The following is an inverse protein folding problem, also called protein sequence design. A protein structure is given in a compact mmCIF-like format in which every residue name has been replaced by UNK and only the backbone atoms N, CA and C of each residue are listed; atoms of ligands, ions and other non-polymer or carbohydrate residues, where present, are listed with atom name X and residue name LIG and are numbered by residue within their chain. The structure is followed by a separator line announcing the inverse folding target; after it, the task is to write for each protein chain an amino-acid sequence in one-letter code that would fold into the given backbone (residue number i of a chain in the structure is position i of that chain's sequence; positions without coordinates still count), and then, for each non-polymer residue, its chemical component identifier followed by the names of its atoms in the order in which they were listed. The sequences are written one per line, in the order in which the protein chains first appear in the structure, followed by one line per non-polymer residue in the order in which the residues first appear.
data_IF_918432593358
#
_entry.id   IF_918432593358
#
_cell.length_a   1.000
_cell.length_b   1.000
_cell.length_c   1.000
_cell.angle_alpha   90.00
_cell.angle_beta   90.00
_cell.angle_gamma   90.00
#
_symmetry.space_group_name_H-M   'P 1'
#
loop_
_entity.id
_entity.type
_entity.pdbx_description
1 polymer ?
#
# COMPACT_ATOMS: atom_id res chain seq x y z
N UNK A 1 -27.78 -4.58 15.48
CA UNK A 1 -28.21 -3.36 14.07
C UNK A 1 -27.52 -2.32 15.04
N UNK A 2 -26.45 -1.69 14.63
CA UNK A 2 -26.39 -0.35 15.23
C UNK A 2 -25.85 0.26 13.42
N UNK A 3 -26.75 0.96 12.89
CA UNK A 3 -26.50 1.77 11.91
C UNK A 3 -25.25 3.39 12.25
N UNK A 4 -24.04 3.19 11.86
CA UNK A 4 -23.59 4.24 11.95
C UNK A 4 -22.83 4.66 10.68
N UNK A 5 -23.65 5.61 9.77
CA UNK A 5 -23.33 6.73 8.68
C UNK A 5 -21.81 7.45 8.79
N UNK A 6 -20.50 6.18 9.77
CA UNK A 6 -19.47 6.83 9.80
C UNK A 6 -18.43 6.46 8.49
N UNK A 7 -17.85 7.64 8.08
CA UNK A 7 -17.01 7.47 6.89
C UNK A 7 -15.71 6.62 7.19
N UNK A 8 -14.38 6.27 7.01
CA UNK A 8 -13.16 5.47 7.30
C UNK A 8 -12.78 6.87 8.25
N UNK A 9 -12.93 5.91 9.17
CA UNK A 9 -11.77 6.71 10.29
C UNK A 9 -10.14 7.12 10.52
N UNK A 10 -10.04 7.91 10.78
CA UNK A 10 -8.70 8.92 10.59
C UNK A 10 -7.61 8.51 11.46
N UNK A 11 -6.11 8.70 11.28
CA UNK A 11 -5.39 8.92 12.16
C UNK A 11 -4.74 9.89 12.11
N UNK A 12 -4.60 11.08 13.57
CA UNK A 12 -4.12 12.06 13.54
C UNK A 12 -3.21 12.23 14.84
N UNK A 13 -2.40 13.17 14.43
CA UNK A 13 -1.05 13.44 15.41
C UNK A 13 -0.46 14.84 14.97
N UNK A 14 -0.40 15.26 15.72
CA UNK A 14 -0.03 17.14 16.02
C UNK A 14 1.50 17.28 15.78
N UNK A 15 1.99 16.45 16.48
CA UNK A 15 3.56 16.55 16.24
C UNK A 15 3.82 15.25 16.87
N UNK A 16 5.30 14.61 16.30
CA UNK A 16 6.32 13.46 16.56
C UNK A 16 6.00 12.81 18.04
N UNK A 17 6.01 13.92 18.87
CA UNK A 17 6.49 13.90 20.50
C UNK A 17 5.11 13.89 20.69
N UNK A 18 3.71 14.13 20.23
CA UNK A 18 2.30 14.40 20.88
C UNK A 18 1.93 12.49 20.86
N UNK A 19 1.14 11.62 21.80
CA UNK A 19 0.22 10.83 21.53
C UNK A 19 -0.44 11.04 20.06
N UNK A 20 -0.83 9.93 19.56
CA UNK A 20 -1.67 9.65 18.18
C UNK A 20 -2.80 9.82 18.56
N UNK A 21 -3.83 10.39 17.70
CA UNK A 21 -5.45 10.28 18.25
C UNK A 21 -6.05 8.90 16.92
N UNK A 22 -6.50 8.01 17.16
CA UNK A 22 -7.40 7.30 16.22
C UNK A 22 -9.15 7.75 16.32
N UNK A 23 -9.61 8.70 14.97
CA UNK A 23 -10.94 8.94 15.17
C UNK A 23 -11.72 8.11 14.90
N UNK A 24 -13.03 8.35 15.08
CA UNK A 24 -14.06 7.08 15.05
C UNK A 24 -14.38 6.99 13.82
N UNK A 25 -14.83 5.98 13.34
CA UNK A 25 -15.07 5.39 11.84
C UNK A 25 -15.06 3.83 11.50
N UNK A 26 -14.67 3.30 10.25
CA UNK A 26 -14.94 2.02 10.03
C UNK A 26 -13.31 2.05 10.35
N UNK A 27 -12.36 0.76 10.50
CA UNK A 27 -11.07 0.53 10.15
C UNK A 27 -11.11 -0.10 8.74
N UNK A 28 -9.91 0.34 8.49
CA UNK A 28 -9.33 -0.79 7.56
C UNK A 28 -7.91 -1.63 7.28
N UNK A 29 -7.40 -1.77 7.03
CA UNK A 29 -5.68 -2.22 6.92
C UNK A 29 -4.84 -1.46 6.75
N UNK A 30 -4.94 -0.31 5.78
CA UNK A 30 -4.70 0.77 5.50
C UNK A 30 -4.74 1.95 7.00
N UNK A 31 -5.57 2.00 7.55
CA UNK A 31 -5.65 2.68 8.70
C UNK A 31 -4.72 2.39 9.92
N UNK A 32 -5.05 1.02 10.33
CA UNK A 32 -4.38 0.15 11.30
C UNK A 32 -2.76 0.53 11.13
N UNK A 33 -2.55 0.19 9.71
CA UNK A 33 -1.14 0.30 9.48
C UNK A 33 -0.65 1.41 9.82
N UNK A 34 -1.41 2.79 9.47
CA UNK A 34 -1.24 4.08 9.53
C UNK A 34 -1.34 4.42 11.08
N UNK A 35 -2.06 3.61 12.03
CA UNK A 35 -1.89 3.96 13.46
C UNK A 35 -0.74 3.32 13.86
N UNK A 36 -0.35 2.07 13.85
CA UNK A 36 0.31 1.33 14.11
C UNK A 36 1.88 2.09 13.97
N UNK A 37 2.16 2.63 12.56
CA UNK A 37 3.50 3.56 12.27
C UNK A 37 3.34 4.89 12.88
N UNK A 38 2.07 5.60 13.35
CA UNK A 38 2.02 6.55 14.43
C UNK A 38 2.40 6.37 15.77
N UNK A 39 1.84 5.42 16.30
CA UNK A 39 2.34 4.59 17.69
C UNK A 39 3.45 4.62 17.78
N UNK A 40 4.44 3.92 16.76
CA UNK A 40 5.89 3.75 16.55
C UNK A 40 6.57 4.75 17.44
N UNK A 41 6.00 5.54 16.02
CA UNK A 41 6.89 6.47 16.34
C UNK A 41 6.36 7.70 17.37
N UNK A 42 5.51 7.66 17.74
CA UNK A 42 5.47 8.07 19.34
C UNK A 42 6.21 7.75 20.35
N UNK A 43 6.11 6.51 20.22
CA UNK A 43 6.79 5.06 21.28
C UNK A 43 7.93 5.98 21.19
N UNK A 44 9.08 5.80 19.56
CA UNK A 44 10.35 5.59 19.41
C UNK A 44 10.76 7.26 20.27
N UNK A 45 10.05 8.52 19.85
CA UNK A 45 10.09 9.82 20.38
C UNK A 45 10.41 10.14 21.69
N UNK A 46 9.38 9.22 22.12
CA UNK A 46 9.43 9.11 24.10
C UNK A 46 9.82 8.51 24.88
N UNK A 47 10.96 7.59 23.88
CA UNK A 47 11.35 6.36 24.33
C UNK A 47 10.81 5.64 25.49
N UNK A 48 9.73 4.88 25.15
CA UNK A 48 8.93 3.86 25.71
C UNK A 48 9.29 2.38 25.87
N UNK A 49 9.68 2.16 27.21
CA UNK A 49 9.67 0.50 27.10
C UNK A 49 8.25 -0.06 26.33
N UNK A 50 9.05 -1.38 25.79
CA UNK A 50 7.91 -2.02 25.10
C UNK A 50 6.99 -2.27 25.73
N UNK A 51 6.85 -2.78 27.06
CA UNK A 51 5.37 -3.33 27.64
C UNK A 51 4.74 -1.70 28.32
N UNK A 52 5.31 -0.47 28.06
CA UNK A 52 4.02 1.20 28.58
C UNK A 52 3.87 1.20 26.62
N UNK A 53 4.23 0.61 25.63
CA UNK A 53 3.42 1.19 24.40
C UNK A 53 1.96 1.32 24.31
N UNK A 54 1.22 0.39 24.51
CA UNK A 54 -0.08 0.19 24.40
C UNK A 54 -1.10 0.89 25.48
N UNK A 55 -0.14 0.98 26.48
CA UNK A 55 -1.57 1.51 27.68
C UNK A 55 -0.94 3.08 27.24
N UNK A 56 0.18 3.55 26.97
CA UNK A 56 0.18 4.75 26.42
C UNK A 56 -0.18 5.22 25.20
N UNK A 57 -0.90 4.50 23.96
CA UNK A 57 -1.07 4.78 23.21
C UNK A 57 -2.92 4.71 23.05
N UNK A 58 -3.19 3.79 23.45
CA UNK A 58 -4.58 2.76 23.70
C UNK A 58 -5.90 4.32 24.00
N UNK A 59 -5.39 5.43 25.09
CA UNK A 59 -6.19 6.33 25.30
C UNK A 59 -6.13 7.49 23.83
N UNK A 60 -5.53 7.14 22.98
CA UNK A 60 -5.76 8.17 21.84
C UNK A 60 -6.72 7.15 20.65
N UNK A 61 -7.60 6.18 21.57
CA UNK A 61 -8.70 5.63 20.52
C UNK A 61 -10.04 6.49 20.85
N UNK A 62 -10.57 7.11 19.99
CA UNK A 62 -11.69 8.16 20.34
C UNK A 62 -12.79 6.98 19.94
N UNK A 63 -12.90 6.00 19.41
CA UNK A 63 -14.27 4.94 19.09
C UNK A 63 -14.53 4.66 20.47
N UNK A 64 -15.95 4.54 21.18
CA UNK A 64 -16.43 3.86 21.79
C UNK A 64 -16.18 2.75 21.86
N UNK A 65 -16.82 1.56 21.10
CA UNK A 65 -16.58 0.49 20.92
C UNK A 65 -14.48 -0.13 20.90
N UNK A 66 -14.19 0.60 20.39
CA UNK A 66 -12.63 0.46 20.25
C UNK A 66 -11.77 0.45 22.15
N UNK A 67 -12.39 1.74 22.76
CA UNK A 67 -12.30 2.44 24.00
C UNK A 67 -13.13 1.42 24.90
N UNK A 68 -13.64 0.97 24.92
CA UNK A 68 -14.30 -0.27 25.89
C UNK A 68 -14.10 -1.77 25.42
N UNK A 69 -13.63 -1.89 24.40
CA UNK A 69 -12.81 -3.19 24.02
C UNK A 69 -11.83 -3.02 24.97
N UNK A 70 -10.70 -1.95 25.08
CA UNK A 70 -9.26 -1.95 25.85
C UNK A 70 -9.81 -1.68 27.61
N UNK A 71 -10.80 -0.96 27.71
CA UNK A 71 -11.13 -0.96 29.23
C UNK A 71 -11.48 -1.97 29.67
N UNK A 72 -12.49 -3.03 28.99
CA UNK A 72 -12.86 -4.09 29.45
C UNK A 72 -12.20 -5.01 30.04
N UNK A 73 -10.93 -5.01 29.28
CA UNK A 73 -9.58 -5.96 29.43
C UNK A 73 -8.17 -5.14 29.76
N UNK A 74 -8.42 -4.42 30.12
CA UNK A 74 -6.97 -3.22 30.16
C UNK A 74 -5.92 -3.69 30.91
N UNK A 75 -5.72 -4.90 32.03
CA UNK A 75 -4.74 -5.47 32.45
C UNK A 75 -3.86 -6.34 31.62
N UNK A 76 -4.80 -7.08 30.70
CA UNK A 76 -4.34 -8.17 29.99
C UNK A 76 -3.60 -7.03 28.43
N UNK A 77 -4.50 -6.10 28.00
CA UNK A 77 -3.95 -5.98 26.38
C UNK A 77 -2.70 -4.82 27.04
N UNK A 78 -2.70 -4.05 28.47
CA UNK A 78 -1.65 -3.38 28.35
C UNK A 78 0.14 -4.40 28.59
N UNK A 79 -0.40 -5.65 28.28
CA UNK A 79 1.05 -6.72 28.61
C UNK A 79 1.41 -7.03 27.35
N UNK A 80 0.56 -6.75 25.86
CA UNK A 80 0.59 -6.83 24.71
C UNK A 80 2.07 -6.39 24.31
N UNK A 81 2.82 -6.99 23.23
CA UNK A 81 3.59 -5.81 22.66
C UNK A 81 1.99 -4.83 21.52
N UNK A 82 3.16 -3.71 20.61
CA UNK A 82 1.97 -3.07 19.88
C UNK A 82 1.58 -4.36 18.61
N UNK A 83 2.69 -4.67 18.36
CA UNK A 83 2.05 -5.82 16.96
C UNK A 83 0.81 -6.23 18.11
N UNK A 84 1.10 -7.28 19.06
CA UNK A 84 -0.09 -8.36 19.30
C UNK A 84 -1.22 -7.37 19.20
N UNK A 85 -1.46 -6.42 20.08
CA UNK A 85 -2.33 -5.26 20.11
C UNK A 85 -2.86 -5.00 18.65
N UNK A 86 -2.07 -5.13 17.50
CA UNK A 86 -2.56 -4.47 16.36
C UNK A 86 -3.16 -5.36 15.91
N UNK A 87 -2.69 -6.70 16.02
CA UNK A 87 -3.06 -7.97 15.14
C UNK A 87 -4.66 -8.77 16.21
N UNK A 88 -4.65 -7.64 17.16
CA UNK A 88 -5.68 -8.71 17.94
C UNK A 88 -7.42 -7.37 17.38
N UNK A 89 -6.48 -6.34 17.24
CA UNK A 89 -7.46 -5.05 16.63
C UNK A 89 -8.00 -5.45 15.37
N UNK A 90 -7.20 -6.51 14.37
CA UNK A 90 -7.58 -6.62 13.11
C UNK A 90 -8.12 -7.79 12.97
N UNK A 91 -8.28 -8.75 14.02
CA UNK A 91 -9.40 -9.80 14.13
C UNK A 91 -10.51 -10.18 14.89
N UNK A 92 -10.22 -8.49 15.62
CA UNK A 92 -11.74 -8.14 16.14
C UNK A 92 -12.77 -7.14 15.16
N UNK A 93 -12.28 -6.00 14.12
CA UNK A 93 -12.81 -4.76 13.40
C UNK A 93 -12.28 -4.90 12.36
N UNK A 94 -11.93 -5.91 11.94
CA UNK A 94 -11.93 -6.34 10.55
C UNK A 94 -12.67 -6.85 10.10
N UNK A 95 -13.35 -7.25 8.55
CA UNK A 95 -14.09 -8.36 8.02
C UNK A 95 -13.23 -9.60 8.29
N UNK A 96 -13.73 -10.38 8.26
CA UNK A 96 -12.84 -11.77 8.19
C UNK A 96 -12.34 -12.25 6.74
N UNK A 97 -12.72 -11.68 5.47
CA UNK A 97 -11.97 -12.18 4.45
C UNK A 97 -11.35 -11.12 3.93
N UNK A 98 -11.00 -10.26 5.23
CA UNK A 98 -10.33 -8.67 4.76
C UNK A 98 -8.96 -9.04 3.71
N UNK A 99 -8.62 -10.35 4.37
CA UNK A 99 -6.90 -10.76 3.33
C UNK A 99 -7.49 -11.04 1.87
N UNK A 100 -8.34 -11.73 1.96
CA UNK A 100 -8.81 -12.53 0.71
C UNK A 100 -9.09 -11.51 -0.54
N UNK A 101 -9.93 -9.93 0.04
CA UNK A 101 -10.57 -9.33 -0.65
C UNK A 101 -8.88 -8.50 -1.04
N UNK A 102 -7.57 -8.16 -0.31
CA UNK A 102 -6.90 -7.40 -0.98
C UNK A 102 -5.49 -8.12 -1.61
N UNK A 103 -6.06 -9.84 -1.03
CA UNK A 103 -4.92 -10.55 -2.32
C UNK A 103 -5.66 -10.31 -3.76
N UNK A 104 -7.21 -10.68 -3.32
CA UNK A 104 -7.96 -10.82 -4.73
C UNK A 104 -7.35 -9.44 -5.51
N UNK A 105 -7.32 -8.08 -4.81
CA UNK A 105 -7.29 -6.76 -5.17
C UNK A 105 -5.78 -7.12 -6.02
N UNK A 106 -4.57 -7.32 -5.39
CA UNK A 106 -3.36 -7.47 -5.97
C UNK A 106 -3.73 -8.54 -6.70
N UNK A 107 -4.21 -10.02 -7.41
CA UNK A 107 -4.21 -10.46 -8.30
C UNK A 107 -4.94 -10.35 -9.39
N UNK A 108 -6.07 -9.54 -9.34
CA UNK A 108 -6.51 -8.82 -10.58
C UNK A 108 -5.88 -7.63 -10.90
N UNK A 109 -4.87 -6.80 -10.06
CA UNK A 109 -4.64 -5.71 -10.71
C UNK A 109 -3.57 -6.26 -12.01
N UNK A 110 -3.54 -5.34 -13.09
CA UNK A 110 -2.79 -5.22 -14.43
C UNK A 110 -2.30 -3.52 -14.65
N UNK A 111 -1.05 -3.56 -15.18
CA UNK A 111 -0.62 -2.45 -15.57
C UNK A 111 -1.74 -2.27 -16.93
N UNK A 112 -2.08 -0.55 -16.41
CA UNK A 112 -2.99 0.11 -17.81
C UNK A 112 -2.37 0.01 -18.74
N UNK A 113 -2.88 0.35 -19.61
CA UNK A 113 -2.38 0.41 -21.14
C UNK A 113 -2.49 1.83 -21.32
N UNK A 114 -1.49 2.41 -22.40
CA UNK A 114 -1.35 3.59 -22.68
C UNK A 114 -2.62 3.79 -24.23
N UNK A 115 -3.82 3.95 -23.60
CA UNK A 115 -4.80 4.67 -24.72
C UNK A 115 -4.21 5.77 -25.24
N UNK A 116 -4.01 5.76 -26.53
CA UNK A 116 -4.13 7.41 -27.57
C UNK A 116 -4.76 8.02 -27.32
N UNK A 117 -5.58 8.72 -26.09
CA UNK A 117 -6.93 9.83 -25.81
C UNK A 117 -6.77 10.19 -24.63
N UNK A 118 -6.29 9.27 -23.54
CA UNK A 118 -5.52 9.53 -22.15
C UNK A 118 -4.50 10.30 -21.17
N UNK A 119 -4.52 10.91 -21.41
CA UNK A 119 -3.47 12.27 -20.34
C UNK A 119 -2.80 10.83 -18.74
N UNK A 120 -3.45 9.72 -18.80
CA UNK A 120 -3.24 9.08 -17.67
C UNK A 120 -2.56 7.77 -17.87
N UNK A 121 -1.56 7.60 -18.69
CA UNK A 121 -0.60 6.46 -18.71
C UNK A 121 -0.26 6.32 -17.13
N UNK A 122 0.18 4.68 -17.20
CA UNK A 122 0.32 4.43 -15.80
C UNK A 122 1.68 3.71 -16.14
N UNK A 123 2.66 4.32 -15.32
CA UNK A 123 4.38 4.14 -15.65
C UNK A 123 4.29 2.57 -14.66
N UNK A 124 5.05 1.89 -15.10
CA UNK A 124 4.78 0.11 -14.44
C UNK A 124 5.31 0.50 -12.87
N UNK A 125 6.40 1.71 -12.73
CA UNK A 125 6.42 1.98 -11.07
C UNK A 125 5.11 2.06 -10.22
N UNK A 126 4.58 3.39 -11.00
CA UNK A 126 3.47 3.26 -10.08
C UNK A 126 2.42 1.92 -9.64
N UNK A 127 1.89 1.51 -10.93
CA UNK A 127 1.66 -0.12 -10.27
C UNK A 127 2.25 -0.66 -9.54
N UNK A 128 3.40 -1.08 -10.06
CA UNK A 128 4.00 -2.03 -8.65
C UNK A 128 4.54 -1.59 -7.30
N UNK A 129 4.46 0.10 -7.23
CA UNK A 129 4.46 0.81 -5.96
C UNK A 129 2.85 0.31 -5.21
N UNK A 130 2.06 0.47 -5.73
CA UNK A 130 0.68 0.05 -4.85
C UNK A 130 0.37 -1.05 -4.84
N UNK A 131 0.69 -1.92 -5.28
CA UNK A 131 0.74 -3.00 -5.38
C UNK A 131 1.21 -3.77 -4.00
N UNK A 132 3.06 -3.49 -4.37
CA UNK A 132 3.97 -3.65 -2.94
C UNK A 132 3.57 -3.29 -1.50
N UNK A 133 2.59 -1.95 -1.65
CA UNK A 133 1.88 -1.14 -0.65
C UNK A 133 0.80 -2.28 -0.13
N UNK A 134 0.19 -2.58 -0.89
CA UNK A 134 -0.88 -3.29 -0.56
C UNK A 134 -0.73 -4.83 -0.14
N UNK A 135 0.21 -5.35 -1.03
CA UNK A 135 0.89 -6.51 -0.17
C UNK A 135 1.37 -6.28 1.80
N UNK A 136 2.34 -5.11 1.39
CA UNK A 136 2.51 -4.60 2.73
C UNK A 136 1.91 -4.84 3.56
N UNK A 137 0.61 -4.76 3.44
CA UNK A 137 -0.92 -5.09 4.62
C UNK A 137 -1.09 -6.09 5.17
N UNK A 138 -0.49 -7.46 4.13
CA UNK A 138 -0.71 -8.78 4.82
C UNK A 138 0.22 -9.12 5.61
N UNK A 139 1.42 -8.24 5.49
CA UNK A 139 2.86 -8.71 6.08
C UNK A 139 2.33 -9.42 7.43
N UNK A 140 3.36 -10.71 7.74
CA UNK A 140 3.10 -11.58 8.84
C UNK A 140 1.15 -12.39 8.60
N UNK A 141 0.85 -12.12 7.52
CA UNK A 141 -0.19 -13.55 7.35
C UNK A 141 0.00 -14.20 6.42
N UNK A 142 -0.54 -15.65 6.40
CA UNK A 142 -0.37 -16.35 5.17
C UNK A 142 -0.51 -16.10 3.75
N UNK A 143 -0.99 -14.94 3.68
CA UNK A 143 -1.75 -14.56 2.14
C UNK A 143 -0.90 -13.27 1.58
N UNK A 144 0.20 -12.78 2.29
CA UNK A 144 1.42 -12.12 2.13
C UNK A 144 1.82 -12.91 0.91
N UNK A 145 2.21 -12.03 -0.25
CA UNK A 145 2.87 -13.01 -1.85
C UNK A 145 4.16 -12.35 -1.05
N UNK A 146 4.68 -13.78 -2.12
CA UNK A 146 6.29 -13.51 -2.14
C UNK A 146 7.36 -12.67 -2.97
N UNK A 147 8.20 -12.20 -2.81
CA UNK A 147 8.96 -11.72 -3.87
C UNK A 147 8.60 -12.50 -5.36
N UNK A 148 8.69 -13.76 -5.01
CA UNK A 148 8.67 -14.52 -6.55
C UNK A 148 7.27 -14.63 -6.61
N UNK A 149 6.71 -14.65 -6.11
CA UNK A 149 5.12 -14.64 -6.38
C UNK A 149 4.61 -13.43 -7.13
N UNK A 150 5.09 -12.29 -6.59
CA UNK A 150 5.03 -10.48 -7.05
C UNK A 150 5.59 -10.85 -8.39
N UNK A 151 6.71 -11.04 -8.82
CA UNK A 151 7.83 -10.76 -9.91
C UNK A 151 6.90 -11.50 -11.01
N UNK A 152 6.29 -13.19 -10.75
CA UNK A 152 5.83 -13.44 -11.14
C UNK A 152 4.13 -12.87 -12.12
N UNK A 153 3.47 -12.61 -11.20
CA UNK A 153 2.39 -11.46 -10.77
C UNK A 153 3.04 -9.99 -12.06
N UNK A 154 3.95 -9.79 -11.92
CA UNK A 154 4.30 -8.44 -12.48
C UNK A 154 4.47 -8.89 -13.84
N UNK A 155 5.43 -9.99 -14.04
CA UNK A 155 5.74 -10.58 -15.66
C UNK A 155 4.02 -11.31 -16.70
N UNK A 156 3.52 -11.71 -16.05
CA UNK A 156 2.21 -11.43 -16.24
C UNK A 156 1.49 -10.97 -16.95
N UNK A 157 1.01 -9.31 -16.15
CA UNK A 157 0.18 -8.55 -16.00
C UNK A 157 1.20 -6.87 -16.16
N UNK A 158 1.99 -7.22 -16.40
CA UNK A 158 2.66 -5.66 -17.21
C UNK A 158 2.10 -5.81 -18.64
N UNK A 159 1.80 -4.49 -19.18
CA UNK A 159 0.80 -4.27 -20.52
C UNK A 159 1.80 -4.37 -21.41
N UNK A 160 1.40 -4.60 -22.93
CA UNK A 160 2.28 -5.10 -23.68
C UNK A 160 2.95 -4.84 -24.30
N UNK A 161 3.32 -2.85 -24.14
CA UNK A 161 4.18 -2.47 -24.74
C UNK A 161 5.62 -2.51 -23.51
N UNK A 162 5.09 -2.56 -22.09
CA UNK A 162 6.70 -2.86 -21.61
C UNK A 162 7.26 -4.04 -21.70
N UNK A 163 6.18 -5.57 -21.69
CA UNK A 163 6.77 -6.40 -22.27
C UNK A 163 7.58 -6.62 -23.20
N UNK A 164 6.75 -5.55 -24.31
CA UNK A 164 7.33 -5.69 -25.47
C UNK A 164 9.17 -5.12 -25.58
N UNK A 165 9.76 -3.85 -24.48
CA UNK A 165 10.92 -3.60 -24.56
C UNK A 165 12.03 -4.61 -23.53
N UNK A 166 11.28 -5.60 -22.56
CA UNK A 166 11.39 -6.51 -21.74
C UNK A 166 12.18 -7.77 -22.77
N UNK A 167 11.73 -7.45 -23.88
CA UNK A 167 11.81 -8.98 -24.83
C UNK A 167 13.07 -9.01 -25.23
N UNK A 168 13.60 -7.53 -25.06
CA UNK A 168 15.17 -6.79 -25.61
C UNK A 168 16.00 -7.51 -25.01
N UNK A 169 15.75 -7.38 -23.88
CA UNK A 169 16.98 -7.46 -22.37
C UNK A 169 16.24 -8.67 -21.73
N UNK A 170 16.18 -9.64 -22.09
CA UNK A 170 15.43 -10.87 -21.70
C UNK A 170 16.49 -11.53 -20.57
N UNK A 171 16.99 -11.71 -21.84
CA UNK A 171 18.51 -12.71 -20.99
C UNK A 171 19.25 -11.94 -19.37
N UNK A 172 19.20 -10.87 -19.72
CA UNK A 172 19.99 -9.65 -18.17
C UNK A 172 18.71 -9.63 -17.46
N UNK A 173 17.64 -9.79 -18.23
CA UNK A 173 16.58 -9.49 -16.98
C UNK A 173 15.82 -10.85 -16.33
N UNK A 174 16.50 -11.69 -16.84
CA UNK A 174 16.20 -13.10 -16.05
C UNK A 174 16.63 -13.41 -15.29
N UNK A 175 18.18 -12.83 -15.19
CA UNK A 175 19.47 -13.21 -14.41
C UNK A 175 19.43 -12.21 -12.84
N UNK A 176 18.66 -11.26 -13.06
CA UNK A 176 18.20 -10.36 -11.80
C UNK A 176 17.47 -11.11 -10.76
N UNK A 177 17.61 -10.90 -9.96
CA UNK A 177 17.14 -10.85 -8.35
C UNK A 177 16.01 -9.16 -8.83
N UNK A 178 15.08 -9.87 -7.47
CA UNK A 178 13.47 -9.01 -7.86
C UNK A 178 13.64 -7.92 -7.50
N UNK A 179 14.56 -7.17 -6.45
CA UNK A 179 14.66 -5.64 -6.61
C UNK A 179 15.28 -4.88 -7.76
N UNK A 180 16.44 -5.45 -8.39
CA UNK A 180 17.71 -5.24 -9.27
C UNK A 180 16.59 -5.53 -10.57
N UNK A 181 15.51 -6.05 -10.90
CA UNK A 181 14.84 -6.55 -11.95
C UNK A 181 13.55 -5.60 -11.75
N UNK A 182 13.01 -5.29 -11.01
CA UNK A 182 12.13 -4.24 -10.87
C UNK A 182 12.55 -2.69 -11.70
N UNK A 183 13.79 -2.23 -11.25
CA UNK A 183 14.60 -1.03 -11.22
C UNK A 183 14.77 -1.30 -13.00
N UNK A 184 15.53 -2.35 -13.48
CA UNK A 184 15.49 -2.44 -14.56
C UNK A 184 14.61 -2.24 -15.76
N UNK A 185 13.36 -3.09 -15.52
CA UNK A 185 11.81 -2.91 -16.21
C UNK A 185 11.48 -1.40 -16.00
N UNK A 186 11.55 -0.80 -14.84
CA UNK A 186 11.13 0.28 -14.72
C UNK A 186 11.92 1.52 -15.94
N UNK A 187 13.23 1.68 -15.80
CA UNK A 187 13.99 2.28 -16.71
C UNK A 187 13.33 2.12 -18.07
N UNK A 188 13.47 0.47 -18.25
CA UNK A 188 12.57 0.50 -19.98
C UNK A 188 11.71 0.94 -20.09
N UNK A 189 10.35 1.31 -18.64
CA UNK A 189 9.17 1.48 -19.30
C UNK A 189 9.15 3.05 -19.35
N UNK A 190 9.93 3.72 -18.46
CA UNK A 190 10.32 5.10 -18.53
C UNK A 190 11.18 5.97 -19.56
N UNK A 191 11.50 5.15 -20.42
CA UNK A 191 12.57 5.37 -21.79
C UNK A 191 11.50 5.28 -22.44
N UNK A 192 10.73 3.90 -22.50
CA UNK A 192 9.62 4.22 -23.80
C UNK A 192 8.77 5.19 -23.56
N UNK A 193 7.92 5.41 -22.30
CA UNK A 193 7.23 6.25 -21.72
C UNK A 193 7.69 7.85 -22.47
N UNK A 194 9.04 8.67 -22.17
CA UNK A 194 9.79 9.37 -23.44
C UNK A 194 9.61 9.31 -23.94
N UNK A 195 10.36 8.29 -25.28
CA UNK A 195 10.46 8.43 -26.80
C UNK A 195 8.32 8.04 -27.24
N UNK A 196 7.63 7.60 -26.64
CA UNK A 196 5.89 7.62 -27.12
C UNK A 196 5.92 9.25 -27.33
N UNK A 197 6.14 10.11 -25.87
CA UNK A 197 5.63 11.29 -25.82
C UNK A 197 6.57 12.25 -27.22
N UNK A 198 7.86 11.94 -27.15
CA UNK A 198 8.22 12.79 -28.26
C UNK A 198 7.85 12.58 -29.65
N UNK A 199 7.38 10.98 -30.24
CA UNK A 199 7.11 11.14 -31.46
C UNK A 199 5.63 11.46 -31.42
N UNK A 200 4.84 11.60 -30.43
CA UNK A 200 3.63 12.26 -30.42
C UNK A 200 3.53 13.58 -30.44
N UNK A 201 4.17 14.27 -30.13
CA UNK A 201 5.01 15.80 -30.06
C UNK A 201 4.94 16.05 -31.74
N UNK A 202 6.10 15.29 -32.28
CA UNK A 202 6.61 15.72 -33.30
C UNK A 202 5.72 15.24 -34.57
N UNK A 203 5.07 14.40 -34.51
CA UNK A 203 3.20 13.89 -35.09
C UNK A 203 2.50 15.14 -35.08
N UNK A 204 2.23 15.68 -33.84
CA UNK A 204 0.83 17.09 -33.40
C UNK A 204 1.88 18.02 -34.56
N UNK A 205 2.92 18.24 -34.19
CA UNK A 205 3.77 19.71 -34.74
C UNK A 205 3.88 19.22 -36.41
N UNK A 206 3.79 18.45 -36.81
CA UNK A 206 3.98 18.23 -38.41
C UNK A 206 2.36 17.90 -38.70
N UNK A 207 1.37 17.40 -38.27
CA UNK A 207 -0.41 18.01 -38.56
C UNK A 207 -0.02 19.22 -38.23
N UNK A 208 0.30 20.50 -37.39
CA UNK A 208 -0.58 21.73 -37.15
C UNK A 208 0.35 22.24 -38.87
N UNK A 209 2.05 22.11 -39.11
CA UNK A 209 2.29 22.84 -40.30
C UNK A 209 1.48 22.52 -41.76
N UNK A 210 1.23 21.15 -41.99
CA UNK A 210 0.22 20.82 -42.94
C UNK A 210 -1.03 21.25 -42.91
N UNK A 211 -1.48 21.92 -42.06
CA UNK A 211 -2.99 22.52 -42.37
C UNK A 211 -2.66 24.05 -42.41
N UNK A 212 -1.50 24.80 -42.33
CA UNK A 212 -1.50 25.84 -42.54
C UNK A 212 -1.04 26.23 -43.83
#
# INVERSE_FOLDING_TARGET
MLNSETGLATVQQAMPKSPPTLMPGDLTPVILCKWYYTCHIYAMHKELDANKQVSRVAWGMQDDCLADWYRSDQDRIDRLTLDACITEMKSLYLRDDWEDDLREEILKSTQKEILKSTQNNELFWNWVNRIQSTNSLLKETTSHLTNQSLRFHFEVHMNAETKRYCKKDTRELKALAFKPWINAVRLLDEEHAHDKRNQTEAIADAVHRQGQ
#
